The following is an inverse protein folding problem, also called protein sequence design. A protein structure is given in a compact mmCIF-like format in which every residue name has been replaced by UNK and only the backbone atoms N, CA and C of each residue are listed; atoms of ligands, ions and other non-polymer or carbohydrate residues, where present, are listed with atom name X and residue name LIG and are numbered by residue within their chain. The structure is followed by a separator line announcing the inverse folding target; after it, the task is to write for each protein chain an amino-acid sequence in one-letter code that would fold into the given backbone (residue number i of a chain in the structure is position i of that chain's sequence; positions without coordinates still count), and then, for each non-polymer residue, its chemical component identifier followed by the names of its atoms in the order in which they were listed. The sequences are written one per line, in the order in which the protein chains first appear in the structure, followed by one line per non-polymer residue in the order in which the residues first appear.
data_IF_663180247992
#
_entry.id   IF_663180247992
#
_cell.length_a   1.000
_cell.length_b   1.000
_cell.length_c   1.000
_cell.angle_alpha   90.00
_cell.angle_beta   90.00
_cell.angle_gamma   90.00
#
_symmetry.space_group_name_H-M   'P 1'
#
loop_
_entity.id
_entity.type
_entity.pdbx_description
1 polymer ?
#
# COMPACT_ATOMS: atom_id res chain seq x y z
N UNK A 1 -24.42 0.44 -5.54
CA UNK A 1 -25.32 1.38 -5.20
C UNK A 1 -24.84 1.12 -3.31
N UNK A 2 -24.83 1.74 -2.71
CA UNK A 2 -24.65 1.97 -0.83
C UNK A 2 -26.54 2.89 -0.56
N UNK A 3 -26.54 1.88 0.04
CA UNK A 3 -27.85 1.97 1.10
C UNK A 3 -27.86 2.72 2.31
N UNK A 4 -28.13 3.95 2.62
CA UNK A 4 -28.12 4.33 4.09
C UNK A 4 -29.38 4.12 4.73
N UNK A 5 -29.73 2.98 5.43
CA UNK A 5 -30.77 2.96 5.95
C UNK A 5 -31.22 3.67 7.78
N UNK A 6 -31.95 4.13 7.81
CA UNK A 6 -32.06 5.37 8.77
C UNK A 6 -33.28 3.83 9.77
N UNK A 7 -32.71 3.95 10.95
CA UNK A 7 -33.96 2.70 11.81
C UNK A 7 -34.53 3.87 12.44
N UNK A 8 -34.57 5.28 12.29
CA UNK A 8 -35.83 6.56 13.30
C UNK A 8 -37.22 6.52 11.99
N UNK A 9 -37.11 6.22 10.97
CA UNK A 9 -38.21 5.94 10.26
C UNK A 9 -38.37 4.97 8.92
N UNK A 10 -39.77 4.32 8.98
CA UNK A 10 -40.28 3.16 8.32
C UNK A 10 -39.10 3.26 6.55
N UNK A 11 -38.19 2.44 6.74
CA UNK A 11 -37.34 2.29 5.07
C UNK A 11 -37.87 3.55 4.14
N UNK A 12 -37.10 4.79 4.32
CA UNK A 12 -36.38 5.55 3.32
C UNK A 12 -34.91 5.43 3.05
N UNK A 13 -35.22 4.37 1.95
CA UNK A 13 -33.78 3.99 1.09
C UNK A 13 -33.30 5.44 0.70
N UNK A 14 -32.30 6.04 1.27
CA UNK A 14 -31.63 7.12 0.35
C UNK A 14 -30.82 6.73 -0.40
N UNK A 15 -31.03 6.83 -1.96
CA UNK A 15 -29.73 6.13 -3.01
C UNK A 15 -28.69 7.27 -2.77
N UNK A 16 -27.54 6.48 -2.38
CA UNK A 16 -26.33 7.36 -2.60
C UNK A 16 -25.64 6.36 -3.75
N UNK A 17 -25.48 7.43 -4.94
CA UNK A 17 -25.00 7.06 -6.13
C UNK A 17 -24.15 7.83 -6.12
N UNK A 18 -22.86 6.87 -6.06
CA UNK A 18 -21.33 7.62 -6.24
C UNK A 18 -20.58 6.90 -7.37
N UNK A 19 -20.06 7.68 -8.06
CA UNK A 19 -19.06 7.15 -9.28
C UNK A 19 -17.62 6.73 -8.73
N UNK A 20 -17.43 5.12 -8.88
CA UNK A 20 -16.27 4.43 -8.46
C UNK A 20 -15.53 4.22 -9.20
N UNK A 21 -14.36 4.42 -9.62
CA UNK A 21 -13.29 3.98 -10.52
C UNK A 21 -12.71 2.24 -9.57
N UNK A 22 -12.08 1.91 -11.18
CA UNK A 22 -11.98 0.33 -10.30
C UNK A 22 -10.43 0.38 -11.03
N UNK A 23 -9.49 -0.35 -10.72
CA UNK A 23 -8.12 -0.40 -11.07
C UNK A 23 -8.60 -1.79 -12.00
N UNK A 24 -7.84 -2.18 -12.93
CA UNK A 24 -7.55 -3.59 -13.59
C UNK A 24 -6.73 -3.84 -13.91
N UNK A 25 -6.13 -5.14 -12.82
CA UNK A 25 -5.35 -5.74 -13.39
C UNK A 25 -3.78 -4.89 -12.94
N UNK A 26 -3.61 -4.57 -11.21
CA UNK A 26 -2.96 -3.54 -10.93
C UNK A 26 -1.97 -4.89 -10.52
N UNK A 27 -0.11 -4.69 -10.78
CA UNK A 27 0.63 -5.28 -10.34
C UNK A 27 0.90 -4.67 -8.72
N UNK A 28 1.34 -5.13 -7.51
CA UNK A 28 1.54 -4.99 -6.26
C UNK A 28 2.80 -5.80 -6.11
N UNK A 29 3.95 -5.04 -5.71
CA UNK A 29 5.06 -5.90 -5.29
C UNK A 29 5.35 -5.34 -3.43
N UNK A 30 5.55 -6.34 -2.46
CA UNK A 30 5.93 -6.41 -1.27
C UNK A 30 7.19 -6.74 -0.77
N UNK A 31 7.63 -5.86 -0.32
CA UNK A 31 9.38 -6.09 0.05
C UNK A 31 8.64 -6.36 1.90
N UNK A 32 9.33 -7.19 2.20
CA UNK A 32 8.66 -7.48 3.39
C UNK A 32 10.23 -8.02 4.54
N UNK A 33 11.03 -7.97 5.33
CA UNK A 33 12.31 -8.11 5.69
C UNK A 33 11.80 -9.80 6.62
N UNK A 34 11.09 -9.93 7.61
CA UNK A 34 10.71 -11.03 8.13
C UNK A 34 9.60 -11.63 7.42
N UNK A 35 10.75 -12.84 7.42
CA UNK A 35 10.72 -13.88 6.37
C UNK A 35 9.32 -14.99 6.95
N UNK A 36 8.48 -14.63 8.23
CA UNK A 36 7.62 -15.47 8.54
C UNK A 36 6.38 -15.20 7.76
N UNK A 37 6.05 -14.10 7.24
CA UNK A 37 5.28 -14.13 6.68
C UNK A 37 4.87 -14.25 5.33
N UNK A 38 5.92 -14.71 4.73
CA UNK A 38 5.42 -15.67 3.92
C UNK A 38 4.43 -16.95 4.01
N UNK A 39 4.29 -17.52 4.87
CA UNK A 39 3.18 -18.73 5.45
C UNK A 39 1.55 -17.94 5.14
N UNK A 40 1.48 -16.52 5.73
CA UNK A 40 0.48 -16.04 5.44
C UNK A 40 0.16 -15.49 3.91
N UNK A 41 0.62 -15.09 2.94
CA UNK A 41 0.55 -15.24 1.57
C UNK A 41 -0.06 -16.18 0.97
N UNK A 42 1.11 -17.27 0.92
CA UNK A 42 0.65 -19.31 0.97
C UNK A 42 -0.65 -19.87 0.96
N UNK A 43 -0.68 -19.57 2.39
CA UNK A 43 -1.82 -20.09 3.29
C UNK A 43 -2.79 -18.87 3.95
N UNK A 44 -3.44 -17.91 3.47
CA UNK A 44 -4.36 -17.00 3.46
C UNK A 44 -5.85 -17.37 4.32
N UNK A 45 -6.06 -16.54 5.31
CA UNK A 45 -7.53 -17.23 6.31
C UNK A 45 -8.82 -16.60 5.29
N UNK A 46 -8.26 -15.78 4.83
CA UNK A 46 -9.16 -14.75 4.25
C UNK A 46 -8.82 -14.39 2.74
N UNK A 47 -9.64 -14.31 1.61
CA UNK A 47 -9.43 -13.54 0.69
C UNK A 47 -8.33 -12.40 0.23
N UNK A 48 -7.35 -12.42 0.19
CA UNK A 48 -6.76 -11.79 -0.45
C UNK A 48 -7.60 -10.17 -1.34
N UNK A 49 -7.56 -8.84 -1.22
CA UNK A 49 -8.03 -8.28 -0.96
C UNK A 49 -7.00 -6.92 -1.74
N UNK A 50 -6.79 -5.78 -2.66
CA UNK A 50 -6.60 -4.70 -3.14
C UNK A 50 -7.54 -3.40 -2.86
N UNK A 51 -7.55 -3.15 -1.51
CA UNK A 51 -8.92 -2.15 -0.87
C UNK A 51 -10.02 -2.73 -0.35
N UNK A 52 -10.71 -2.56 -1.32
CA UNK A 52 -12.57 -3.02 -1.52
C UNK A 52 -12.57 -4.60 -1.48
N UNK A 53 -13.65 -5.13 -0.58
CA UNK A 53 -13.65 -6.56 -0.81
C UNK A 53 -13.96 -6.95 -2.47
N UNK A 54 -14.31 -6.55 -2.63
CA UNK A 54 -14.92 -6.66 -4.82
C UNK A 54 -13.16 -6.56 -5.31
N UNK A 55 -12.51 -5.81 -5.05
CA UNK A 55 -11.16 -5.98 -5.83
C UNK A 55 -10.12 -6.93 -5.03
N UNK A 56 -10.68 -8.33 -5.51
CA UNK A 56 -9.83 -9.31 -5.20
C UNK A 56 -8.24 -9.59 -5.79
N UNK A 57 -7.69 -10.11 -5.41
CA UNK A 57 -5.77 -10.04 -5.50
C UNK A 57 -5.86 -11.69 -4.99
N UNK A 58 -4.47 -12.40 -6.10
CA UNK A 58 -4.03 -13.24 -6.14
C UNK A 58 -2.50 -13.46 -5.80
N UNK A 59 -1.74 -14.25 -5.71
CA UNK A 59 -0.09 -14.00 -4.67
C UNK A 59 -0.04 -15.00 -6.42
N UNK A 60 0.89 -14.08 -7.14
CA UNK A 60 1.76 -14.57 -8.46
C UNK A 60 2.95 -15.46 -7.81
N UNK A 61 3.92 -14.51 -7.07
CA UNK A 61 5.31 -14.77 -6.79
C UNK A 61 5.71 -14.49 -5.28
N UNK A 62 6.17 -15.17 -4.36
CA UNK A 62 6.96 -15.01 -3.27
C UNK A 62 8.46 -15.60 -3.27
N UNK A 63 9.16 -14.66 -2.95
CA UNK A 63 10.65 -14.96 -3.47
C UNK A 63 11.25 -13.97 -2.02
N UNK A 64 12.65 -14.94 -1.93
CA UNK A 64 13.42 -14.33 -0.96
C UNK A 64 14.91 -13.75 -1.77
N UNK A 65 15.17 -12.26 -1.80
CA UNK A 65 15.99 -11.47 -2.68
C UNK A 65 16.96 -10.81 -2.09
N UNK A 66 18.22 -10.20 -2.56
CA UNK A 66 18.98 -9.87 -1.47
C UNK A 66 19.03 -8.83 -2.46
N UNK A 67 19.04 -7.29 -1.73
CA UNK A 67 19.03 -6.61 -2.20
C UNK A 67 20.39 -5.51 -1.79
N UNK A 68 21.05 -4.75 -3.02
CA UNK A 68 22.40 -4.23 -2.77
C UNK A 68 22.14 -2.71 -2.52
N UNK A 69 22.89 -2.05 -1.92
CA UNK A 69 22.55 -0.23 -1.93
C UNK A 69 23.16 -0.10 -3.12
N UNK A 70 22.50 0.90 -3.63
CA UNK A 70 23.43 1.36 -5.10
C UNK A 70 22.97 3.17 -5.18
N UNK A 71 23.39 3.74 -5.91
CA UNK A 71 23.29 4.95 -6.89
C UNK A 71 23.56 5.07 -7.65
N UNK A 72 23.43 6.10 -9.02
CA UNK A 72 21.84 6.28 -9.07
C UNK A 72 20.76 5.23 -9.24
N UNK A 73 19.87 4.86 -8.97
CA UNK A 73 18.73 3.98 -9.30
C UNK A 73 17.50 4.47 -9.44
N UNK A 74 16.64 3.41 -10.57
CA UNK A 74 15.25 3.73 -11.12
C UNK A 74 14.27 3.71 -9.79
N UNK A 75 13.93 4.95 -9.47
CA UNK A 75 12.62 4.92 -8.02
C UNK A 75 11.64 5.64 -8.76
N UNK A 76 10.24 5.02 -8.32
CA UNK A 76 8.90 5.55 -8.31
C UNK A 76 8.37 4.57 -8.11
N UNK A 77 6.92 4.63 -8.29
CA UNK A 77 5.75 3.73 -8.52
C UNK A 77 5.59 3.32 -6.45
N UNK A 78 5.46 4.59 -5.54
CA UNK A 78 5.64 4.07 -4.39
C UNK A 78 6.08 5.00 -3.61
N UNK A 79 5.43 4.90 -2.00
CA UNK A 79 5.51 5.57 -1.29
C UNK A 79 6.27 6.09 -0.12
N UNK A 80 6.47 7.25 -0.04
CA UNK A 80 7.88 7.18 1.21
C UNK A 80 7.66 8.42 2.05
N UNK A 81 7.73 8.81 3.14
CA UNK A 81 7.64 9.61 4.28
C UNK A 81 8.37 10.95 4.01
N UNK A 82 7.68 12.11 4.61
CA UNK A 82 7.93 13.28 3.97
C UNK A 82 9.05 13.76 4.21
N UNK A 83 10.09 13.23 5.02
CA UNK A 83 11.67 13.59 5.63
C UNK A 83 12.47 12.92 4.36
N UNK A 84 11.77 12.17 3.34
CA UNK A 84 12.69 11.50 2.60
C UNK A 84 13.08 12.48 1.57
N UNK A 85 14.23 12.40 1.56
CA UNK A 85 15.17 13.53 0.60
C UNK A 85 15.15 13.10 -0.38
N UNK A 86 15.46 14.09 -1.96
CA UNK A 86 15.54 13.81 -3.11
C UNK A 86 14.44 12.83 -3.75
N UNK A 87 13.00 13.44 -3.44
CA UNK A 87 11.93 13.24 -4.18
C UNK A 87 10.93 14.09 -4.29
N UNK A 88 10.13 14.20 -5.53
CA UNK A 88 9.01 15.39 -6.15
C UNK A 88 7.73 13.92 -5.77
N UNK A 89 7.02 14.79 -5.08
CA UNK A 89 5.16 13.59 -5.78
C UNK A 89 4.02 14.40 -4.92
N UNK A 90 3.21 13.66 -4.73
CA UNK A 90 1.96 13.77 -4.52
C UNK A 90 1.80 13.47 -2.18
N UNK A 91 1.88 14.90 -2.13
CA UNK A 91 1.90 14.81 -0.48
C UNK A 91 0.52 14.58 0.25
N UNK A 92 0.29 13.39 1.07
CA UNK A 92 -1.19 12.83 1.55
C UNK A 92 -0.64 12.39 3.25
N UNK A 93 -1.61 13.07 3.88
CA UNK A 93 -1.90 12.21 5.16
C UNK A 93 -1.94 10.91 5.43
N UNK A 94 -1.45 10.25 5.59
CA UNK A 94 -1.70 8.72 5.36
C UNK A 94 -1.85 8.01 7.58
N UNK A 95 -2.81 7.11 7.81
CA UNK A 95 -2.14 6.22 8.76
C UNK A 95 -1.63 5.46 8.99
N UNK A 96 -0.43 5.19 9.95
CA UNK A 96 0.08 4.71 9.56
C UNK A 96 -0.24 2.71 10.57
N UNK A 97 -1.36 2.45 10.86
CA UNK A 97 -2.35 1.14 10.91
C UNK A 97 -3.53 1.19 10.89
N UNK A 98 -4.14 0.03 10.90
CA UNK A 98 -5.43 0.18 11.52
C UNK A 98 -5.58 -0.68 12.51
N UNK A 99 -6.32 -0.59 13.51
CA UNK A 99 -7.31 -0.97 14.23
C UNK A 99 -7.99 -1.85 13.65
N UNK A 100 -7.57 -2.94 14.16
CA UNK A 100 -9.06 -4.51 13.65
C UNK A 100 -9.53 -4.59 14.89
N UNK A 101 -10.93 -4.36 14.83
CA UNK A 101 -11.63 -5.08 15.45
C UNK A 101 -12.91 -5.49 14.93
N UNK A 102 -13.58 -6.68 15.11
CA UNK A 102 -14.47 -7.47 14.48
C UNK A 102 -15.90 -6.91 13.99
N UNK A 103 -15.77 -6.10 15.60
CA UNK A 103 -17.70 -5.26 16.06
C UNK A 103 -17.62 -4.04 15.72
N UNK A 104 -16.51 -3.32 15.50
CA UNK A 104 -15.90 -2.14 14.75
C UNK A 104 -15.48 -1.76 13.16
N UNK A 105 -16.07 -0.63 12.62
CA UNK A 105 -14.89 -0.66 11.40
C UNK A 105 -14.01 -0.09 11.85
N UNK A 106 -13.04 -0.16 10.58
CA UNK A 106 -11.76 -0.63 10.72
C UNK A 106 -11.23 1.43 11.34
N UNK A 107 -10.44 1.52 11.97
CA UNK A 107 -10.14 3.27 12.60
C UNK A 107 -8.53 3.35 12.30
N UNK A 108 -8.37 4.62 11.41
CA UNK A 108 -6.86 4.35 11.13
C UNK A 108 -6.32 5.96 12.13
N UNK A 109 -5.05 4.57 13.09
CA UNK A 109 -4.33 5.19 14.03
C UNK A 109 -3.36 5.46 13.11
N UNK A 110 -2.41 6.97 14.26
CA UNK A 110 -1.28 7.61 13.88
C UNK A 110 -0.68 7.78 13.03
N UNK A 111 -1.24 9.42 12.27
CA UNK A 111 -1.12 9.62 10.57
C UNK A 111 0.33 10.48 10.60
N UNK A 112 0.49 10.46 9.54
CA UNK A 112 1.95 10.78 9.11
C UNK A 112 1.87 11.32 7.41
N UNK A 113 2.57 12.36 7.22
CA UNK A 113 2.58 12.65 5.51
C UNK A 113 3.87 11.96 5.15
N UNK A 114 3.36 11.72 3.96
CA UNK A 114 3.89 10.84 2.82
C UNK A 114 4.00 11.63 1.35
N UNK A 115 5.48 11.23 0.71
CA UNK A 115 4.90 11.47 -1.00
C UNK A 115 4.79 10.26 -1.36
N UNK A 116 3.66 10.55 -2.59
CA UNK A 116 3.58 9.36 -3.45
C UNK A 116 4.47 9.76 -4.52
N UNK A 117 5.17 8.76 -4.63
CA UNK A 117 6.22 9.01 -6.05
C UNK A 117 5.80 8.15 -7.37
N UNK A 118 4.83 8.83 -8.06
CA UNK A 118 3.82 8.17 -8.85
C UNK A 118 4.43 7.97 -10.02
N UNK A 119 5.30 8.18 -10.60
CA UNK A 119 6.40 7.91 -11.91
C UNK A 119 7.97 7.99 -11.35
N UNK A 120 8.57 6.75 -12.30
CA UNK A 120 9.54 6.22 -12.50
C UNK A 120 10.44 7.44 -12.51
N UNK A 121 11.64 7.89 -11.67
CA UNK A 121 13.07 9.13 -11.52
C UNK A 121 14.16 8.62 -11.12
N UNK A 122 15.25 9.11 -11.94
CA UNK A 122 16.59 8.66 -11.18
C UNK A 122 17.23 9.26 -9.79
N UNK A 123 16.85 8.71 -8.99
CA UNK A 123 17.06 8.79 -7.69
C UNK A 123 18.72 8.77 -7.70
N UNK A 124 19.20 9.58 -7.37
CA UNK A 124 20.93 10.01 -6.83
C UNK A 124 20.94 10.84 -5.63
N UNK A 125 19.83 10.85 -4.54
CA UNK A 125 20.74 11.35 -3.60
C UNK A 125 21.22 10.63 -2.60
N UNK A 126 21.20 9.54 -2.60
CA UNK A 126 21.91 8.47 -1.64
C UNK A 126 21.78 7.15 -1.78
N UNK A 127 22.65 6.35 -1.64
CA UNK A 127 22.53 4.80 -1.31
C UNK A 127 21.44 4.05 -1.00
N UNK A 128 20.39 3.76 -1.68
CA UNK A 128 19.21 2.76 -1.51
C UNK A 128 19.14 1.54 -2.28
N UNK A 129 18.41 0.65 -1.28
CA UNK A 129 18.41 -0.68 -1.88
C UNK A 129 17.98 -0.95 -3.11
N UNK A 130 18.51 -1.65 -3.84
CA UNK A 130 18.33 -1.78 -5.52
C UNK A 130 17.99 -3.21 -5.53
N UNK A 131 17.03 -3.67 -6.78
CA UNK A 131 16.21 -4.83 -6.53
C UNK A 131 16.54 -5.50 -7.67
N UNK A 132 17.96 -5.50 -8.50
CA UNK A 132 18.72 -6.33 -9.81
C UNK A 132 17.27 -6.87 -10.81
N UNK A 133 16.37 -8.16 -10.51
CA UNK A 133 15.49 -8.31 -11.28
C UNK A 133 14.65 -7.76 -11.76
N UNK A 134 14.32 -6.78 -10.92
CA UNK A 134 12.90 -5.68 -11.51
C UNK A 134 13.92 -4.49 -11.70
N UNK A 135 15.04 -4.39 -11.93
CA UNK A 135 15.50 -2.84 -11.68
C UNK A 135 15.18 -1.30 -11.41
N UNK A 136 14.75 -1.22 -10.18
CA UNK A 136 14.36 -0.25 -9.11
C UNK A 136 14.92 -0.13 -7.98
N UNK A 137 15.03 0.72 -7.64
CA UNK A 137 15.29 1.47 -6.19
C UNK A 137 14.11 0.41 -5.08
N UNK A 138 14.34 0.42 -3.58
CA UNK A 138 13.28 0.01 -2.33
C UNK A 138 14.02 0.49 -1.39
N UNK A 139 12.42 1.23 -1.14
CA UNK A 139 12.44 1.73 0.29
C UNK A 139 11.85 0.84 1.83
N UNK A 140 12.27 0.70 2.38
CA UNK A 140 11.82 0.33 3.66
C UNK A 140 11.76 1.16 5.02
N UNK A 141 10.31 1.45 5.18
CA UNK A 141 9.56 2.07 6.49
C UNK A 141 10.32 1.11 7.73
N UNK A 142 10.93 2.32 8.42
CA UNK A 142 10.67 1.97 10.17
C UNK A 142 11.89 0.56 10.16
N UNK A 143 13.17 1.01 9.42
CA UNK A 143 14.36 0.37 9.58
C UNK A 143 15.31 1.10 10.36
N UNK A 144 14.96 2.52 10.52
CA UNK A 144 16.08 3.54 11.10
C UNK A 144 15.78 3.27 12.66
N UNK A 145 15.65 2.28 13.61
CA UNK A 145 15.43 2.03 14.64
C UNK A 145 16.67 0.88 15.31
#
# INVERSE_FOLDING_TARGET
LIYELTLKRKYEAKSNVVLREFLTFPELYIYILNSEFERYFLYPEFPLVLGRTQELAKVEEIKKVVLEKREPVRFGHTVVPFDFKGVGGVLLSLPLYFEYDFERPRVGRQRRPFIIVNKFIQYSHQPIFYDKEKNWGVYFYGTEN
#
